data_IF_781102537326
#
_entry.id   IF_781102537326
#
_cell.length_a   1.000
_cell.length_b   1.000
_cell.length_c   1.000
_cell.angle_alpha   90.00
_cell.angle_beta   90.00
_cell.angle_gamma   90.00
#
_symmetry.space_group_name_H-M   'P 1'
#
loop_
_entity.id
_entity.type
_entity.pdbx_description
1 polymer ?
#
# COMPACT_ATOMS: atom_id res chain seq x y z
N UNK A 1 -0.72 21.63 7.59
CA UNK A 1 0.08 21.20 8.11
C UNK A 1 1.46 20.66 7.22
N UNK A 2 2.55 21.19 7.02
CA UNK A 2 3.03 20.50 5.99
C UNK A 2 4.40 19.90 6.46
N UNK A 3 4.36 18.52 6.91
CA UNK A 3 5.58 17.91 6.97
C UNK A 3 6.35 17.34 6.25
N UNK A 4 7.44 18.67 6.74
CA UNK A 4 8.97 18.24 5.85
C UNK A 4 9.89 16.91 6.58
N UNK A 5 9.79 16.31 5.93
CA UNK A 5 10.48 14.79 6.57
C UNK A 5 12.29 14.97 6.75
N UNK A 6 13.04 15.44 7.72
CA UNK A 6 14.04 15.17 8.25
C UNK A 6 14.84 14.41 7.26
N UNK A 7 16.24 15.25 6.59
CA UNK A 7 16.84 13.84 6.01
C UNK A 7 17.92 12.24 6.40
N UNK A 8 17.31 12.65 7.37
CA UNK A 8 17.61 10.98 8.35
C UNK A 8 16.47 10.19 8.61
N UNK A 9 15.05 10.18 7.84
CA UNK A 9 13.97 9.03 8.38
C UNK A 9 13.76 7.74 7.78
N UNK A 10 14.24 7.11 8.46
CA UNK A 10 14.28 5.74 7.66
C UNK A 10 13.13 4.79 7.77
N UNK A 11 12.43 4.94 8.21
CA UNK A 11 10.79 4.65 9.50
C UNK A 11 10.06 6.14 9.55
N UNK A 12 8.80 5.58 8.67
CA UNK A 12 7.68 6.96 9.03
C UNK A 12 6.65 6.25 8.91
N UNK A 13 5.78 6.42 9.92
CA UNK A 13 4.10 5.96 10.14
C UNK A 13 3.28 6.78 10.16
N UNK A 14 2.06 6.60 9.70
CA UNK A 14 0.69 7.26 9.61
C UNK A 14 -0.23 6.52 10.08
N UNK A 15 -1.10 7.14 10.73
CA UNK A 15 -1.95 5.83 11.32
C UNK A 15 -2.69 7.09 11.84
N UNK A 16 -3.71 7.34 10.91
CA UNK A 16 -5.32 8.61 11.03
C UNK A 16 -6.16 7.43 11.13
N UNK A 17 -7.10 7.14 12.37
CA UNK A 17 -7.98 6.62 12.61
C UNK A 17 -9.42 7.67 12.82
N UNK A 18 -9.58 8.42 12.15
CA UNK A 18 -10.71 9.34 12.66
C UNK A 18 -11.97 9.54 11.52
N UNK A 19 -12.93 10.08 11.75
CA UNK A 19 -14.54 9.50 10.99
C UNK A 19 -13.97 10.76 10.13
N UNK A 20 -13.09 11.54 9.36
CA UNK A 20 -13.00 12.89 8.84
C UNK A 20 -12.28 12.11 7.11
N UNK A 21 -12.77 13.31 6.39
CA UNK A 21 -12.25 13.25 5.36
C UNK A 21 -10.92 12.77 5.17
N UNK A 22 -10.38 11.63 4.07
CA UNK A 22 -9.06 11.36 3.94
C UNK A 22 -8.08 12.74 3.79
N UNK A 23 -6.70 11.99 4.44
CA UNK A 23 -5.63 13.14 4.30
C UNK A 23 -4.54 12.84 3.07
N UNK A 24 -4.72 13.80 2.21
CA UNK A 24 -3.59 13.85 0.94
C UNK A 24 -1.89 13.87 1.70
N UNK A 25 -0.96 13.10 1.38
CA UNK A 25 0.09 13.06 1.79
C UNK A 25 0.63 13.97 1.16
N UNK A 26 1.72 14.67 1.84
CA UNK A 26 3.35 15.85 0.76
C UNK A 26 3.57 14.75 0.02
N UNK A 27 3.96 15.64 -1.17
CA UNK A 27 4.65 14.88 -2.42
C UNK A 27 6.58 14.40 -1.79
N UNK A 28 6.76 15.34 -0.96
CA UNK A 28 8.27 14.64 -0.22
C UNK A 28 8.23 13.45 0.28
N UNK A 29 6.82 12.72 1.11
CA UNK A 29 6.73 11.23 0.88
C UNK A 29 7.10 10.47 0.32
N UNK A 30 6.89 10.19 -1.45
CA UNK A 30 7.09 9.61 -2.32
C UNK A 30 8.03 10.38 -2.82
N UNK A 31 8.92 11.38 -2.40
CA UNK A 31 10.52 11.51 -2.79
C UNK A 31 11.56 11.04 -1.95
N UNK A 32 11.36 10.24 -0.83
CA UNK A 32 12.24 10.24 0.04
C UNK A 32 12.99 8.84 -0.44
N UNK A 33 14.79 9.67 -0.57
CA UNK A 33 15.62 8.77 -0.72
C UNK A 33 16.39 7.72 0.40
N UNK A 34 16.01 8.19 1.24
CA UNK A 34 16.42 7.42 2.79
C UNK A 34 15.15 6.78 3.28
N UNK A 35 13.99 6.80 2.79
CA UNK A 35 13.36 5.88 3.48
C UNK A 35 12.90 4.51 3.38
N UNK A 36 12.99 3.36 4.02
CA UNK A 36 13.16 1.98 3.95
C UNK A 36 11.97 1.80 4.52
N UNK A 37 11.16 2.25 5.48
CA UNK A 37 9.93 1.95 5.76
C UNK A 37 8.45 2.43 6.00
N UNK A 38 7.43 2.34 5.13
CA UNK A 38 6.63 3.23 5.32
C UNK A 38 5.31 2.79 5.86
N UNK A 39 4.33 2.91 6.65
CA UNK A 39 3.19 2.60 7.32
C UNK A 39 2.59 3.72 6.73
N UNK A 40 1.12 3.47 6.41
CA UNK A 40 0.07 4.25 6.17
C UNK A 40 -1.15 3.46 6.77
N UNK A 41 -2.06 4.27 7.58
CA UNK A 41 -2.89 3.53 8.50
C UNK A 41 -4.10 4.60 8.22
N UNK A 42 -5.00 3.91 7.45
CA UNK A 42 -6.65 4.72 8.15
C UNK A 42 -6.79 5.64 6.88
N UNK A 43 -7.72 7.08 7.54
CA UNK A 43 -7.82 8.00 6.14
C UNK A 43 -6.88 9.22 6.01
N UNK A 44 -5.74 8.34 4.94
CA UNK A 44 -4.97 8.71 4.06
C UNK A 44 -5.77 8.38 2.52
N UNK A 45 -5.60 9.52 2.41
CA UNK A 45 -5.26 9.70 0.52
C UNK A 45 -4.65 9.05 0.03
N UNK A 46 -4.34 8.39 -1.03
CA UNK A 46 -3.00 7.75 -1.97
C UNK A 46 -3.09 8.52 -2.91
N UNK A 47 -2.92 9.40 -3.44
CA UNK A 47 -2.93 10.02 -4.27
C UNK A 47 -1.01 10.17 -4.64
N UNK A 48 -0.80 9.39 -5.96
CA UNK A 48 0.79 9.41 -6.25
C UNK A 48 1.10 10.34 -7.38
N UNK A 49 1.80 11.76 -7.41
CA UNK A 49 2.06 12.38 -8.39
C UNK A 49 2.99 11.55 -9.19
N UNK A 50 3.04 12.09 -10.36
CA UNK A 50 3.99 11.58 -11.84
C UNK A 50 5.26 12.06 -11.16
N UNK A 51 6.57 11.06 -11.47
CA UNK A 51 7.96 11.22 -11.38
C UNK A 51 8.23 11.41 -9.85
N UNK A 52 7.48 10.19 -9.42
CA UNK A 52 8.04 9.97 -7.53
C UNK A 52 8.79 9.04 -8.09
N UNK A 53 9.83 8.61 -6.89
CA UNK A 53 10.56 7.41 -6.69
C UNK A 53 11.24 7.29 -4.85
N UNK A 54 11.00 6.11 -4.80
CA UNK A 54 11.24 5.61 -3.32
C UNK A 54 12.59 4.57 -3.41
N UNK A 55 13.65 5.02 -3.60
CA UNK A 55 15.07 4.01 -4.13
C UNK A 55 15.47 3.26 -2.82
N UNK A 56 15.05 3.13 -1.99
CA UNK A 56 15.61 2.81 -0.35
C UNK A 56 13.92 2.10 0.27
N UNK A 57 13.02 2.06 0.18
CA UNK A 57 11.93 1.12 0.67
C UNK A 57 11.76 0.20 0.65
N UNK A 58 11.74 -0.34 1.59
CA UNK A 58 12.22 -1.66 1.49
C UNK A 58 10.99 -2.57 1.94
N UNK A 59 10.24 -1.64 2.99
CA UNK A 59 9.03 -2.50 3.95
C UNK A 59 7.76 -1.26 3.33
N UNK A 60 6.71 -1.84 2.97
CA UNK A 60 5.49 -0.75 3.01
C UNK A 60 3.92 -1.56 3.51
N UNK A 61 3.29 -1.32 4.18
CA UNK A 61 2.09 -0.90 4.87
C UNK A 61 1.29 -0.04 4.22
N UNK A 62 -0.11 -0.64 3.85
CA UNK A 62 -0.87 0.02 3.56
C UNK A 62 -2.29 -0.63 4.33
N UNK A 63 -2.96 0.20 5.06
CA UNK A 63 -3.77 -0.45 5.53
C UNK A 63 -5.34 0.71 6.22
N UNK A 64 -6.22 0.37 5.47
CA UNK A 64 -7.66 0.59 5.63
C UNK A 64 -7.19 2.17 4.68
N UNK A 65 -6.10 2.24 3.80
CA UNK A 65 -6.41 3.60 3.06
C UNK A 65 -7.10 3.82 1.97
N UNK A 66 -7.23 4.89 1.48
CA UNK A 66 -7.99 5.37 0.39
C UNK A 66 -7.01 5.42 -1.17
N UNK A 67 -7.33 4.65 -1.80
CA UNK A 67 -6.66 5.08 -3.05
C UNK A 67 -7.50 6.02 -4.18
N UNK A 68 -6.93 6.93 -4.77
CA UNK A 68 -7.56 7.82 -5.32
C UNK A 68 -7.93 7.02 -6.93
N UNK A 69 -6.99 6.42 -7.23
CA UNK A 69 -7.50 5.72 -8.90
C UNK A 69 -6.11 4.64 -9.00
N UNK A 70 -6.57 4.07 -10.00
CA UNK A 70 -6.03 2.76 -10.70
C UNK A 70 -4.76 3.02 -10.89
N UNK A 71 -4.41 4.38 -11.29
CA UNK A 71 -3.00 4.74 -11.40
C UNK A 71 -2.01 5.04 -10.79
N UNK A 72 -2.69 5.78 -9.78
CA UNK A 72 -2.05 6.57 -8.63
C UNK A 72 -1.54 4.52 -8.01
N UNK A 73 -2.64 3.69 -7.53
CA UNK A 73 -1.95 2.64 -7.02
C UNK A 73 -0.93 1.98 -7.73
N UNK A 74 -0.73 2.04 -8.97
CA UNK A 74 0.07 1.29 -10.12
C UNK A 74 1.37 2.34 -9.62
N UNK A 75 1.33 3.26 -9.40
CA UNK A 75 2.91 4.56 -9.67
C UNK A 75 2.95 4.18 -8.25
N UNK A 76 2.56 3.96 -7.09
CA UNK A 76 3.33 3.72 -5.63
C UNK A 76 4.00 2.33 -6.01
N UNK A 77 3.70 1.58 -6.35
CA UNK A 77 3.97 0.31 -6.27
C UNK A 77 5.04 0.16 -7.05
N UNK A 78 5.08 1.12 -9.01
CA UNK A 78 6.11 0.79 -9.59
C UNK A 78 7.33 1.67 -8.86
N UNK A 79 6.96 2.60 -8.09
CA UNK A 79 8.03 3.09 -7.28
C UNK A 79 9.10 2.98 -6.37
N UNK A 80 8.95 1.91 -6.09
CA UNK A 80 9.50 1.34 -5.16
C UNK A 80 10.68 -0.13 -5.39
N UNK A 81 11.48 0.21 -6.29
CA UNK A 81 12.48 -0.93 -6.72
C UNK A 81 13.20 -2.26 -5.80
N UNK A 82 13.11 -1.81 -4.57
CA UNK A 82 14.16 -2.49 -3.27
C UNK A 82 13.10 -3.22 -2.73
N UNK A 83 11.52 -3.09 -3.27
CA UNK A 83 10.82 -3.42 -2.01
C UNK A 83 10.73 -4.96 -2.01
N UNK A 84 10.80 -5.41 -0.57
CA UNK A 84 10.48 -6.99 -0.35
C UNK A 84 9.65 -7.29 0.06
N UNK A 85 8.64 -6.17 0.92
CA UNK A 85 7.92 -6.56 2.56
C UNK A 85 6.70 -5.72 1.97
N UNK A 86 5.42 -6.02 1.70
CA UNK A 86 4.39 -5.90 1.17
C UNK A 86 3.08 -6.22 2.00
N UNK A 87 2.07 -5.32 2.99
CA UNK A 87 1.16 -5.40 4.10
C UNK A 87 0.21 -4.74 3.37
N UNK A 88 -0.70 -5.63 3.01
CA UNK A 88 -2.28 -4.57 2.77
C UNK A 88 -3.17 -5.05 3.13
N UNK A 89 -4.16 -4.19 3.61
CA UNK A 89 -5.18 -4.20 4.47
C UNK A 89 -6.47 -3.65 4.16
N UNK A 90 -7.02 -4.22 3.39
CA UNK A 90 -8.12 -3.38 2.55
C UNK A 90 -9.64 -4.10 3.56
N UNK A 91 -10.31 -2.74 4.65
CA UNK A 91 -10.88 -3.10 5.47
C UNK A 91 -12.41 -3.26 4.54
N UNK A 92 -13.17 -3.43 4.74
CA UNK A 92 -15.07 -3.51 4.44
C UNK A 92 -15.34 -2.16 4.58
N UNK A 93 -15.20 -1.38 5.17
CA UNK A 93 -15.64 -0.22 5.54
C UNK A 93 -15.32 0.93 5.64
N UNK A 94 -13.83 0.77 4.30
CA UNK A 94 -13.13 1.66 3.43
C UNK A 94 -13.35 1.43 2.05
N UNK A 95 -14.46 2.10 1.12
CA UNK A 95 -14.40 2.35 -0.14
C UNK A 95 -13.28 3.44 -0.79
N UNK A 96 -12.78 2.11 -1.64
CA UNK A 96 -11.57 2.86 -2.57
C UNK A 96 -11.85 2.88 -3.52
N UNK A 97 -10.97 3.37 -4.47
CA UNK A 97 -11.55 3.67 -5.99
C UNK A 97 -10.35 2.45 -6.73
N UNK A 98 -10.22 1.37 -6.41
CA UNK A 98 -9.18 0.21 -6.68
C UNK A 98 -9.52 -1.03 -7.32
N UNK A 99 -10.48 -1.56 -8.08
CA UNK A 99 -11.62 -2.50 -7.85
C UNK A 99 -10.22 -3.86 -8.57
N UNK A 100 -8.98 -3.67 -9.37
CA UNK A 100 -8.33 -4.96 -9.38
C UNK A 100 -6.78 -4.06 -8.77
N UNK A 101 -6.49 -4.89 -7.47
CA UNK A 101 -5.10 -5.24 -7.08
C UNK A 101 -4.24 -5.56 -7.39
N UNK A 102 -3.42 -5.16 -8.77
CA UNK A 102 -2.09 -5.74 -8.87
C UNK A 102 -0.91 -5.05 -8.20
N UNK A 103 -0.15 -6.60 -7.74
CA UNK A 103 1.10 -6.80 -8.04
C UNK A 103 2.27 -6.80 -8.54
N UNK A 104 2.75 -5.45 -9.24
CA UNK A 104 3.78 -5.72 -10.24
C UNK A 104 5.58 -5.51 -9.92
N UNK A 105 5.68 -6.17 -8.49
CA UNK A 105 6.87 -5.78 -8.40
C UNK A 105 8.03 -7.14 -7.96
N UNK A 106 8.87 -7.02 -9.46
CA UNK A 106 9.45 -7.91 -9.05
C UNK A 106 10.30 -8.43 -8.08
N UNK A 107 10.96 -7.05 -7.26
CA UNK A 107 11.60 -7.37 -6.10
C UNK A 107 11.13 -8.06 -4.93
N UNK A 108 9.72 -8.24 -5.06
CA UNK A 108 9.01 -8.46 -3.60
C UNK A 108 9.35 -9.78 -3.11
N UNK A 109 9.58 -10.36 -1.93
CA UNK A 109 10.08 -11.07 -1.13
C UNK A 109 8.65 -11.95 -0.31
N UNK A 110 8.03 -10.84 0.21
CA UNK A 110 7.04 -11.49 1.23
C UNK A 110 5.82 -10.21 0.87
N UNK A 111 4.48 -11.09 0.40
CA UNK A 111 3.03 -10.40 0.73
C UNK A 111 2.14 -10.83 1.53
N UNK A 112 1.80 -9.92 2.39
CA UNK A 112 0.40 -10.09 2.90
C UNK A 112 -0.41 -9.62 2.96
N UNK A 113 -1.53 -9.85 2.35
CA UNK A 113 -2.89 -9.40 2.07
C UNK A 113 -4.15 -9.99 2.51
N UNK A 114 -4.87 -8.83 3.40
CA UNK A 114 -6.35 -8.83 3.86
C UNK A 114 -7.10 -8.05 3.65
N UNK A 115 -8.19 -8.88 2.65
CA UNK A 115 -8.77 -8.08 1.95
C UNK A 115 -10.41 -9.19 1.66
N UNK A 116 -11.44 -8.56 1.38
CA UNK A 116 -13.27 -9.16 0.98
C UNK A 116 -13.41 -9.43 0.30
N UNK A 117 -12.12 -10.33 -0.94
CA UNK A 117 -12.53 -10.94 -1.47
C UNK A 117 -14.02 -12.02 -2.21
N UNK A 118 -14.03 -12.34 -1.31
CA UNK A 118 -14.85 -13.44 -0.88
C UNK A 118 -16.69 -13.08 -0.98
N UNK A 119 -17.24 -11.92 -0.51
CA UNK A 119 -18.07 -11.13 -1.03
C UNK A 119 -18.69 -11.67 -2.22
N UNK A 120 -19.97 -12.34 -2.80
CA UNK A 120 -20.66 -12.53 -3.65
C UNK A 120 -21.07 -10.82 -4.40
N UNK A 121 -21.01 -10.27 -4.42
CA UNK A 121 -21.28 -8.66 -4.88
C UNK A 121 -20.06 -7.69 -4.93
N UNK A 122 -18.77 -8.01 -4.22
CA UNK A 122 -17.57 -7.41 -4.56
C UNK A 122 -16.86 -7.84 -6.60
N UNK A 123 -16.69 -6.67 -6.68
CA UNK A 123 -16.14 -7.19 -8.26
C UNK A 123 -14.62 -6.45 -8.15
N UNK A 124 -13.87 -6.47 -6.86
CA UNK A 124 -12.56 -6.95 -6.78
C UNK A 124 -12.08 -7.83 -6.98
N UNK A 125 -10.28 -7.84 -7.68
CA UNK A 125 -9.91 -8.63 -7.75
C UNK A 125 -8.00 -8.42 -7.22
N UNK A 126 -7.48 -9.62 -6.63
CA UNK A 126 -6.00 -9.46 -6.89
C UNK A 126 -4.82 -9.96 -7.81
N UNK A 127 -4.74 -9.28 -8.09
CA UNK A 127 -3.97 -9.80 -9.17
C UNK A 127 -1.88 -9.64 -8.69
N UNK A 128 -1.08 -10.97 -8.90
CA UNK A 128 -0.07 -10.95 -7.94
C UNK A 128 0.86 -11.45 -9.84
N UNK A 129 2.08 -10.98 -9.94
CA UNK A 129 2.72 -10.56 -10.63
C UNK A 129 4.11 -10.60 -10.47
N UNK A 130 4.84 -11.25 -9.32
CA UNK A 130 5.44 -11.11 -8.93
C UNK A 130 6.89 -12.46 -8.64
N UNK A 131 7.67 -12.74 -9.15
CA UNK A 131 8.47 -14.20 -9.75
C UNK A 131 9.11 -14.57 -8.49
N UNK A 132 9.55 -13.92 -8.04
CA UNK A 132 10.54 -14.03 -6.73
C UNK A 132 9.74 -13.97 -5.14
N UNK A 133 8.30 -14.07 -5.11
CA UNK A 133 7.68 -14.01 -4.13
C UNK A 133 7.95 -15.24 -3.52
N UNK A 134 8.26 -15.26 -2.21
CA UNK A 134 8.86 -16.60 -1.63
C UNK A 134 7.92 -16.86 -0.51
N UNK A 135 7.16 -15.73 0.15
CA UNK A 135 5.89 -15.55 1.04
C UNK A 135 4.66 -15.14 1.01
N UNK A 136 3.57 -15.91 0.52
CA UNK A 136 1.80 -15.14 0.58
C UNK A 136 1.32 -15.96 1.89
N UNK A 137 0.95 -14.75 1.80
CA UNK A 137 -0.27 -14.92 3.09
C UNK A 137 -1.78 -13.92 2.24
N UNK A 138 -2.88 -14.64 2.25
CA UNK A 138 -4.24 -13.97 1.97
C UNK A 138 -4.97 -14.39 2.77
N UNK A 139 -5.82 -13.25 3.03
CA UNK A 139 -6.82 -13.45 4.44
C UNK A 139 -8.00 -13.03 4.00
N UNK A 140 -8.95 -13.39 4.60
CA UNK A 140 -10.50 -13.26 4.04
C UNK A 140 -10.76 -11.77 5.89
N UNK A 141 -11.33 -11.10 5.85
CA UNK A 141 -11.84 -10.07 7.00
C UNK A 141 -12.56 -10.83 8.30
N UNK A 142 -12.69 -11.91 7.36
CA UNK A 142 -13.14 -13.02 9.20
C UNK A 142 -12.27 -13.68 9.56
N UNK A 143 -10.75 -13.61 8.92
CA UNK A 143 -9.50 -14.31 9.69
C UNK A 143 -9.54 -15.88 8.92
N UNK A 144 -10.16 -16.22 8.10
CA UNK A 144 -9.80 -17.31 7.35
C UNK A 144 -8.56 -17.21 6.64
N UNK A 145 -7.33 -17.82 6.73
CA UNK A 145 -6.37 -17.66 5.75
C UNK A 145 -5.95 -18.76 4.48
N UNK A 146 -5.99 -18.22 4.01
CA UNK A 146 -5.87 -19.22 2.68
C UNK A 146 -3.86 -19.18 2.46
N UNK A 147 -3.64 -19.87 3.07
CA UNK A 147 -1.90 -20.42 2.85
C UNK A 147 -1.94 -20.74 1.69
N UNK A 148 -1.33 -20.67 0.41
CA UNK A 148 -0.73 -21.13 -0.92
C UNK A 148 1.05 -21.03 -0.45
#
# INVERSE_FOLDING_TARGET
>A
MMLMLHRCVRTLKFMLNWNNEPIIMPKSLYTSKTLRKLVLRGKILVDVPCGVYLPSLYQLNLSSVVYKDQDSHDRLLSSCPVLKDLYVCRADDVDDNVRQFTVKVPSLLSLVYLGTFFRKDDDGSLVIDTPDLTRLEIMDGFGHSLLY
#
